data_IF_904233312327
#
_entry.id   IF_904233312327
#
_cell.length_a   1.000
_cell.length_b   1.000
_cell.length_c   1.000
_cell.angle_alpha   90.00
_cell.angle_beta   90.00
_cell.angle_gamma   90.00
#
_symmetry.space_group_name_H-M   'P 1'
#
loop_
_entity.id
_entity.type
_entity.pdbx_description
1 polymer ?
#
# COMPACT_ATOMS: atom_id res chain seq x y z
N UNK A 1 -6.19 -39.78 27.35
CA UNK A 1 -4.80 -39.03 27.09
C UNK A 1 -5.62 -37.61 26.57
N UNK A 2 -5.08 -36.63 27.50
CA UNK A 2 -6.07 -35.12 27.44
C UNK A 2 -5.38 -34.03 27.94
N UNK A 3 -4.03 -33.89 28.57
CA UNK A 3 -3.23 -32.87 29.03
C UNK A 3 -2.34 -32.51 29.01
N UNK A 4 -1.53 -33.01 27.61
CA UNK A 4 -0.69 -32.25 26.94
C UNK A 4 -1.33 -30.86 25.48
N UNK A 5 -2.05 -31.33 25.38
CA UNK A 5 -3.17 -30.27 24.36
C UNK A 5 -3.49 -29.20 24.80
N UNK A 6 -4.39 -29.12 26.58
CA UNK A 6 -4.13 -27.75 27.23
C UNK A 6 -2.81 -27.16 27.78
N UNK A 7 -2.19 -28.02 27.91
CA UNK A 7 -1.18 -26.99 28.31
C UNK A 7 0.05 -26.51 27.24
N UNK A 8 0.01 -27.05 26.08
CA UNK A 8 0.53 -25.96 24.89
C UNK A 8 -0.07 -25.20 24.07
N UNK A 9 -1.79 -25.30 24.42
CA UNK A 9 -2.31 -23.87 24.19
C UNK A 9 -2.44 -22.74 25.20
N UNK A 10 -2.25 -23.32 26.22
CA UNK A 10 -1.93 -22.14 27.43
C UNK A 10 -0.78 -21.60 26.85
N UNK A 11 0.63 -22.14 26.87
CA UNK A 11 1.78 -21.92 26.68
C UNK A 11 1.64 -20.82 25.20
N UNK A 12 0.81 -21.18 24.49
CA UNK A 12 0.91 -20.69 23.45
C UNK A 12 0.33 -19.04 23.38
N UNK A 13 -0.70 -18.83 24.43
CA UNK A 13 -2.04 -18.15 24.61
C UNK A 13 -0.83 -17.22 25.35
N UNK A 14 -0.27 -17.61 26.32
CA UNK A 14 0.69 -16.53 27.65
C UNK A 14 1.81 -16.00 26.14
N UNK A 15 2.38 -17.03 25.54
CA UNK A 15 3.46 -16.62 24.82
C UNK A 15 2.95 -15.42 23.86
N UNK A 16 1.13 -15.10 22.94
CA UNK A 16 0.99 -13.98 22.40
C UNK A 16 0.57 -12.96 23.71
N UNK A 17 0.30 -13.16 24.81
CA UNK A 17 -0.14 -12.04 25.37
C UNK A 17 1.13 -10.99 25.47
N UNK A 18 2.70 -11.70 26.01
CA UNK A 18 3.71 -10.85 26.16
C UNK A 18 4.13 -10.10 25.26
N UNK A 19 3.67 -10.34 24.00
CA UNK A 19 3.88 -9.31 22.82
C UNK A 19 3.06 -7.88 22.53
N UNK A 20 2.28 -7.56 23.37
CA UNK A 20 1.42 -6.69 23.58
C UNK A 20 1.98 -5.30 24.56
N UNK A 21 2.97 -5.52 24.93
CA UNK A 21 3.42 -4.16 25.91
C UNK A 21 4.93 -4.06 25.89
N UNK A 22 5.52 -3.27 24.36
CA UNK A 22 6.56 -2.22 24.88
C UNK A 22 6.59 -1.96 23.08
N UNK A 23 5.97 -1.08 22.24
CA UNK A 23 6.67 -0.25 21.40
C UNK A 23 5.76 1.08 21.83
N UNK A 24 5.54 1.76 23.05
CA UNK A 24 5.45 3.78 22.82
C UNK A 24 6.84 4.02 22.34
N UNK A 25 7.01 3.84 21.46
CA UNK A 25 8.20 4.92 20.90
C UNK A 25 7.31 5.49 19.48
N UNK A 26 7.26 6.78 19.68
CA UNK A 26 6.72 7.83 19.16
C UNK A 26 7.26 8.10 17.78
N UNK A 27 6.89 7.55 16.50
CA UNK A 27 7.25 7.34 15.52
C UNK A 27 7.67 9.05 15.01
N UNK A 28 8.25 9.43 14.53
CA UNK A 28 8.55 10.47 14.29
C UNK A 28 7.94 10.37 12.75
N UNK A 29 7.10 10.99 12.18
CA UNK A 29 6.19 10.83 11.21
C UNK A 29 7.65 11.49 10.26
N UNK A 30 7.65 10.60 8.66
CA UNK A 30 8.02 10.72 8.04
C UNK A 30 8.02 11.94 7.35
N UNK A 31 9.32 12.68 7.76
CA UNK A 31 9.01 13.67 7.52
C UNK A 31 9.46 13.97 5.96
N UNK A 32 8.51 13.63 4.87
CA UNK A 32 8.48 13.45 3.66
C UNK A 32 9.31 15.23 3.31
N UNK A 33 10.25 15.08 2.63
CA UNK A 33 10.66 17.07 1.68
C UNK A 33 10.21 17.22 0.79
N UNK A 34 9.24 17.54 0.50
CA UNK A 34 8.52 18.35 -0.22
C UNK A 34 7.54 19.60 -0.84
N UNK A 35 8.51 20.61 -1.03
CA UNK A 35 7.72 21.64 -1.60
C UNK A 35 6.35 22.29 -1.35
N UNK A 36 6.67 23.93 -0.53
CA UNK A 36 5.85 24.40 -0.44
C UNK A 36 4.91 25.14 -2.01
N UNK A 37 4.11 24.93 -2.47
CA UNK A 37 3.44 25.04 -3.54
C UNK A 37 2.14 24.32 -4.17
N UNK A 38 0.64 25.03 -3.50
CA UNK A 38 -0.31 24.35 -3.49
C UNK A 38 -0.19 22.57 -3.14
N UNK A 39 -1.40 22.56 -1.81
CA UNK A 39 -1.40 21.36 -1.30
C UNK A 39 -1.91 20.13 -2.42
N UNK A 40 -0.66 19.64 -2.13
CA UNK A 40 -0.71 18.72 -3.80
C UNK A 40 -1.16 17.09 -2.57
N UNK A 41 -2.28 16.32 -3.33
CA UNK A 41 -2.59 15.35 -2.48
C UNK A 41 -1.68 14.33 -2.59
N UNK A 42 -1.13 13.56 -1.93
CA UNK A 42 -0.60 11.85 -2.35
C UNK A 42 -1.21 11.24 -2.74
N UNK A 43 -1.25 10.86 -4.05
CA UNK A 43 -1.53 9.58 -4.24
C UNK A 43 -2.21 8.40 -3.72
N UNK A 44 -1.56 8.33 -2.61
CA UNK A 44 -1.88 7.14 -1.53
C UNK A 44 -3.14 7.03 -0.70
N UNK A 45 -3.64 8.56 -0.58
CA UNK A 45 -4.88 9.18 -0.06
C UNK A 45 -6.55 9.13 -0.85
N UNK A 46 -6.04 8.85 -2.23
CA UNK A 46 -6.45 9.02 -3.21
C UNK A 46 -7.28 7.37 -3.37
N UNK A 47 -8.82 7.18 -2.41
CA UNK A 47 -9.28 6.10 -2.65
C UNK A 47 -10.08 5.23 -3.79
N UNK A 48 -10.66 6.93 -4.85
CA UNK A 48 -11.25 6.20 -5.93
C UNK A 48 -10.72 6.66 -7.17
N UNK A 49 -10.44 5.15 -7.97
CA UNK A 49 -10.21 5.96 -9.41
C UNK A 49 -10.17 6.98 -9.97
N UNK A 50 -11.46 7.93 -9.76
CA UNK A 50 -11.64 8.64 -10.22
C UNK A 50 -11.03 10.17 -9.89
N UNK A 51 -10.55 9.98 -8.12
CA UNK A 51 -10.11 10.91 -7.71
C UNK A 51 -8.33 10.99 -8.64
N UNK A 52 -7.86 8.93 -8.07
CA UNK A 52 -6.95 9.00 -8.90
C UNK A 52 -6.19 9.42 -10.35
N UNK A 53 -7.49 9.30 -10.71
CA UNK A 53 -6.71 10.31 -12.51
C UNK A 53 -7.29 11.34 -12.62
N UNK A 54 -7.84 12.12 -11.78
CA UNK A 54 -8.68 13.41 -11.99
C UNK A 54 -7.01 14.14 -11.12
N UNK A 55 -5.81 13.67 -10.14
CA UNK A 55 -4.82 13.98 -9.91
C UNK A 55 -3.41 14.38 -10.68
N UNK A 56 -4.23 14.44 -12.13
CA UNK A 56 -3.06 13.95 -12.69
C UNK A 56 -2.38 12.47 -13.65
N UNK A 57 -3.40 11.74 -14.03
CA UNK A 57 -3.59 10.28 -13.84
C UNK A 57 -2.04 9.99 -14.82
N UNK A 58 -1.60 9.24 -14.94
CA UNK A 58 -1.12 8.51 -15.57
C UNK A 58 1.01 9.20 -15.94
N UNK A 59 1.28 10.95 -15.43
CA UNK A 59 1.68 11.51 -15.39
C UNK A 59 2.35 11.74 -13.49
N UNK A 60 1.41 11.29 -12.88
CA UNK A 60 1.66 11.76 -11.47
C UNK A 60 1.54 10.67 -10.45
N UNK A 61 0.39 10.22 -10.85
CA UNK A 61 -0.54 8.62 -10.22
C UNK A 61 -1.01 7.89 -11.10
N UNK A 62 -0.95 6.61 -10.89
CA UNK A 62 -1.49 6.01 -11.69
C UNK A 62 -2.45 4.33 -10.33
N UNK A 63 -3.84 4.31 -11.05
CA UNK A 63 -4.39 3.71 -10.97
C UNK A 63 -3.87 1.76 -10.79
N UNK A 64 -3.96 1.11 -9.86
CA UNK A 64 -3.66 -0.30 -10.03
C UNK A 64 -4.84 -0.97 -9.37
N UNK A 65 -5.01 -2.27 -10.21
CA UNK A 65 -6.05 -3.24 -9.88
C UNK A 65 -5.02 -4.26 -9.06
N UNK A 66 -5.43 -4.76 -7.87
CA UNK A 66 -4.46 -6.28 -7.58
C UNK A 66 -5.71 -6.84 -7.05
N UNK A 67 -5.30 -8.27 -7.41
CA UNK A 67 -5.64 -10.02 -7.63
C UNK A 67 -5.95 -10.43 -5.91
N UNK A 68 -4.97 -9.64 -4.92
CA UNK A 68 -4.66 -9.98 -3.97
C UNK A 68 -4.87 -9.19 -2.48
N UNK A 69 -5.41 -7.73 -2.76
CA UNK A 69 -5.61 -6.80 -2.43
C UNK A 69 -6.37 -5.67 -2.75
N UNK A 70 -6.75 -4.82 -2.26
CA UNK A 70 -7.56 -3.94 -2.86
C UNK A 70 -6.84 -2.72 -4.17
N UNK A 71 -7.84 -2.10 -5.14
CA UNK A 71 -7.24 -1.32 -5.49
C UNK A 71 -7.07 -0.23 -5.34
N UNK A 72 -5.73 0.36 -5.62
CA UNK A 72 -5.05 1.53 -5.10
C UNK A 72 -4.04 2.50 -6.03
N UNK A 73 -4.69 3.71 -5.41
CA UNK A 73 -3.45 4.47 -6.51
C UNK A 73 -1.90 5.06 -5.99
N UNK A 74 -1.27 5.04 -7.01
CA UNK A 74 0.54 4.50 -6.47
C UNK A 74 0.74 5.82 -7.23
N UNK A 75 1.98 6.65 -6.46
CA UNK A 75 2.85 7.05 -7.15
C UNK A 75 3.41 6.72 -8.74
N UNK A 76 3.48 7.45 -9.57
CA UNK A 76 3.98 6.46 -11.01
C UNK A 76 5.19 5.78 -11.25
N UNK A 77 6.01 6.32 -10.15
CA UNK A 77 7.80 5.33 -9.81
C UNK A 77 7.28 4.29 -9.39
N UNK A 78 6.50 4.89 -8.19
CA UNK A 78 5.99 3.49 -7.38
C UNK A 78 5.31 2.36 -8.22
N UNK A 79 4.08 2.69 -8.83
CA UNK A 79 3.68 1.43 -9.60
C UNK A 79 4.26 1.21 -10.94
N UNK A 80 5.45 1.62 -11.32
CA UNK A 80 6.30 0.95 -12.18
C UNK A 80 7.31 -0.33 -11.48
N UNK A 81 7.20 -0.13 -10.25
CA UNK A 81 8.30 -0.64 -9.57
C UNK A 81 7.36 -2.24 -8.75
N UNK A 82 5.71 -1.97 -9.12
CA UNK A 82 5.01 -3.04 -8.24
C UNK A 82 5.50 -4.46 -8.87
N UNK A 83 5.24 -5.65 -8.55
CA UNK A 83 4.74 -7.07 -9.77
C UNK A 83 3.68 -7.61 -9.78
N UNK A 84 4.21 -7.34 -11.50
CA UNK A 84 3.14 -7.53 -12.39
C UNK A 84 2.22 -8.70 -12.14
N UNK A 85 2.99 -9.74 -11.54
CA UNK A 85 1.50 -10.62 -11.34
C UNK A 85 0.86 -10.69 -10.31
N UNK A 86 1.24 -9.32 -9.60
CA UNK A 86 -0.11 -9.27 -8.49
C UNK A 86 -0.81 -7.79 -8.72
N UNK A 87 -0.27 -6.61 -9.13
CA UNK A 87 -0.90 -5.45 -9.94
C UNK A 87 -0.90 -5.25 -11.27
N UNK A 88 -1.82 -4.87 -11.63
CA UNK A 88 -2.27 -4.35 -13.01
C UNK A 88 -2.54 -2.60 -13.08
N UNK A 89 -1.57 -1.38 -13.01
CA UNK A 89 -2.10 -0.61 -13.86
C UNK A 89 -2.05 0.26 -15.10
N UNK A 90 -3.03 1.17 -14.86
CA UNK A 90 -3.22 2.18 -15.70
C UNK A 90 -2.12 2.91 -16.45
N UNK A 91 -2.48 2.99 -17.63
CA UNK A 91 -0.99 3.32 -18.49
C UNK A 91 -0.52 4.79 -18.54
N UNK A 92 0.60 5.21 -18.57
CA UNK A 92 0.64 6.79 -18.45
C UNK A 92 -0.29 7.78 -19.62
N UNK A 93 -0.29 8.54 -18.94
CA UNK A 93 -1.91 9.84 -19.90
C UNK A 93 -1.12 10.07 -21.07
N UNK A 94 0.27 9.80 -21.70
CA UNK A 94 0.62 10.02 -23.45
C UNK A 94 1.27 8.58 -23.65
N UNK A 95 0.78 7.14 -22.96
CA UNK A 95 1.41 6.41 -23.60
C UNK A 95 -0.03 4.96 -24.34
N UNK A 96 -0.72 5.23 -24.55
CA UNK A 96 -1.28 4.31 -25.53
C UNK A 96 -0.45 3.12 -26.52
N UNK A 97 0.80 3.02 -26.06
CA UNK A 97 1.71 2.92 -27.49
C UNK A 97 2.28 1.48 -27.18
N UNK A 98 2.43 1.50 -25.99
CA UNK A 98 3.30 -0.40 -25.46
C UNK A 98 2.41 -1.63 -25.18
N UNK A 99 1.09 -1.74 -25.70
CA UNK A 99 1.00 -3.24 -25.50
C UNK A 99 1.19 -3.72 -26.48
N UNK A 100 2.54 -4.21 -26.68
CA UNK A 100 3.56 -4.92 -27.62
C UNK A 100 2.32 -6.30 -27.55
N UNK A 101 2.23 -6.72 -28.68
CA UNK A 101 1.85 -7.79 -29.08
C UNK A 101 2.16 -9.38 -28.72
#
# INVERSE_FOLDING_TARGET
>A
MGKSRSGVLLALLLVCAAVAAAAAAAVPGSKGKGGAGRAEVACSDLATRGECVASGGGSRCRWCRSEALDDMCFGAAEAWRLPNQVFSCDPPAGGAAHARR
#
